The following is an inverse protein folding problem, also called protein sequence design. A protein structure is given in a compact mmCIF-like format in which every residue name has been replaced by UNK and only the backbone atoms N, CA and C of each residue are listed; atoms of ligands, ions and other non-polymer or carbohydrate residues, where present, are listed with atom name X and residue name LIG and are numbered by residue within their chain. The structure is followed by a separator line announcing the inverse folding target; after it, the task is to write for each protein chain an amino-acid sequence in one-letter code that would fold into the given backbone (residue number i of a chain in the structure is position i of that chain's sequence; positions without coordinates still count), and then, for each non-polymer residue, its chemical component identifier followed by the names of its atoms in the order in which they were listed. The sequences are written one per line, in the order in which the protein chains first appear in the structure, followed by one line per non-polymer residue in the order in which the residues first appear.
data_IF_494712983931
#
_entry.id   IF_494712983931
#
_cell.length_a   1.000
_cell.length_b   1.000
_cell.length_c   1.000
_cell.angle_alpha   90.00
_cell.angle_beta   90.00
_cell.angle_gamma   90.00
#
_symmetry.space_group_name_H-M   'P 1'
#
loop_
_entity.id
_entity.type
_entity.pdbx_description
1 polymer ?
#
# COMPACT_ATOMS: atom_id res chain seq x y z
N UNK A 1 77.96 -21.95 -43.32
CA UNK A 1 77.03 -22.55 -42.98
C UNK A 1 77.13 -22.55 -41.28
N UNK A 2 76.90 -21.33 -40.46
CA UNK A 2 76.31 -20.89 -38.97
C UNK A 2 75.65 -22.01 -38.79
N UNK A 3 76.24 -22.91 -37.99
CA UNK A 3 75.52 -24.10 -36.88
C UNK A 3 75.44 -23.38 -36.09
N UNK A 4 74.22 -22.38 -35.60
CA UNK A 4 73.56 -21.80 -33.83
C UNK A 4 74.07 -23.02 -33.00
N UNK A 5 75.14 -23.03 -32.32
CA UNK A 5 75.69 -23.78 -31.17
C UNK A 5 74.71 -23.48 -30.10
N UNK A 6 73.48 -23.53 -30.05
CA UNK A 6 72.44 -23.24 -28.36
C UNK A 6 73.09 -24.52 -27.90
N UNK A 7 73.88 -23.93 -26.46
CA UNK A 7 74.29 -24.41 -25.61
C UNK A 7 73.64 -25.64 -25.06
N UNK A 8 73.62 -26.96 -25.17
CA UNK A 8 72.90 -27.60 -23.59
C UNK A 8 72.05 -26.71 -22.27
N UNK A 9 73.13 -26.08 -22.13
CA UNK A 9 72.29 -25.46 -20.96
C UNK A 9 71.15 -24.47 -21.69
N UNK A 10 71.12 -23.63 -22.41
CA UNK A 10 70.12 -23.02 -23.37
C UNK A 10 69.04 -23.59 -22.70
N UNK A 11 69.18 -24.99 -23.86
CA UNK A 11 68.44 -26.06 -24.04
C UNK A 11 67.55 -26.42 -22.90
N UNK A 12 68.12 -26.58 -21.89
CA UNK A 12 67.81 -27.25 -20.40
C UNK A 12 66.85 -26.08 -19.58
N UNK A 13 67.49 -24.92 -19.60
CA UNK A 13 66.60 -23.87 -19.15
C UNK A 13 65.30 -23.54 -19.60
N UNK A 14 65.30 -23.34 -20.95
CA UNK A 14 64.18 -23.21 -21.77
C UNK A 14 62.71 -24.52 -21.74
N UNK A 15 63.53 -25.84 -21.35
CA UNK A 15 62.42 -26.65 -20.91
C UNK A 15 62.26 -26.51 -19.79
N UNK A 16 62.69 -26.40 -19.17
CA UNK A 16 62.53 -25.53 -17.38
C UNK A 16 61.05 -24.54 -17.48
N UNK A 17 61.72 -23.80 -18.08
CA UNK A 17 60.66 -22.38 -18.27
C UNK A 17 59.52 -23.32 -18.94
N UNK A 18 59.14 -23.80 -19.83
CA UNK A 18 58.20 -24.61 -20.56
C UNK A 18 57.79 -25.41 -19.23
N UNK A 19 58.11 -25.80 -18.53
CA UNK A 19 57.57 -26.90 -17.66
C UNK A 19 57.15 -26.21 -16.56
N UNK A 20 57.96 -25.07 -16.13
CA UNK A 20 57.31 -24.00 -15.05
C UNK A 20 55.90 -22.97 -15.39
N UNK A 21 56.14 -22.73 -16.77
CA UNK A 21 54.78 -22.24 -17.60
C UNK A 21 53.84 -22.98 -17.61
N UNK A 22 53.40 -24.75 -17.86
CA UNK A 22 52.68 -25.24 -17.91
C UNK A 22 52.49 -25.42 -16.84
N UNK A 23 53.10 -25.53 -15.40
CA UNK A 23 52.76 -25.70 -14.03
C UNK A 23 51.57 -24.99 -13.83
N UNK A 24 51.96 -23.50 -14.19
CA UNK A 24 51.30 -22.19 -13.69
C UNK A 24 49.82 -21.92 -14.81
N UNK A 25 50.17 -22.42 -15.39
CA UNK A 25 48.71 -22.32 -16.63
C UNK A 25 47.98 -23.85 -15.74
N UNK A 26 47.91 -24.87 -15.57
CA UNK A 26 47.38 -25.84 -14.99
C UNK A 26 46.99 -25.11 -13.46
N UNK A 27 47.60 -24.61 -12.59
CA UNK A 27 47.13 -24.01 -11.62
C UNK A 27 46.26 -22.90 -11.94
N UNK A 28 46.56 -22.11 -12.60
CA UNK A 28 45.59 -20.67 -13.07
C UNK A 28 44.42 -21.27 -13.52
N UNK A 29 44.44 -22.28 -14.56
CA UNK A 29 42.78 -22.62 -15.01
C UNK A 29 42.35 -23.38 -13.96
N UNK A 30 42.75 -23.77 -12.63
CA UNK A 30 41.74 -24.47 -11.83
C UNK A 30 41.25 -23.21 -10.95
N UNK A 31 41.84 -22.10 -10.35
CA UNK A 31 41.99 -21.28 -9.77
C UNK A 31 40.55 -20.30 -10.58
N UNK A 32 40.96 -20.28 -12.15
CA UNK A 32 39.83 -19.61 -13.13
C UNK A 32 38.61 -20.26 -12.89
N UNK A 33 38.30 -21.47 -12.57
CA UNK A 33 37.05 -22.46 -12.70
C UNK A 33 36.52 -22.04 -11.02
N UNK A 34 37.52 -22.12 -10.09
CA UNK A 34 36.78 -22.01 -8.90
C UNK A 34 36.04 -20.24 -8.86
N UNK A 35 36.95 -19.01 -9.34
CA UNK A 35 36.35 -18.00 -9.45
C UNK A 35 35.44 -18.15 -10.38
N UNK A 36 34.72 -18.94 -11.40
CA UNK A 36 33.81 -18.82 -12.85
C UNK A 36 32.75 -19.74 -11.87
N UNK A 37 33.12 -20.58 -10.98
CA UNK A 37 31.37 -21.50 -10.16
C UNK A 37 31.30 -20.34 -9.11
N UNK A 38 31.87 -19.86 -8.21
CA UNK A 38 31.83 -18.80 -7.20
C UNK A 38 30.58 -17.38 -7.95
N UNK A 39 31.34 -16.78 -8.86
CA UNK A 39 30.31 -16.19 -9.67
C UNK A 39 28.97 -16.21 -10.27
N UNK A 40 28.84 -17.63 -10.46
CA UNK A 40 28.10 -18.35 -11.46
C UNK A 40 26.74 -17.99 -10.07
N UNK A 41 26.88 -19.12 -9.29
CA UNK A 41 26.72 -19.40 -7.99
C UNK A 41 26.05 -18.29 -7.49
N UNK A 42 26.98 -17.20 -7.32
CA UNK A 42 26.66 -15.74 -6.80
C UNK A 42 25.61 -14.95 -7.45
N UNK A 43 25.79 -14.98 -8.96
CA UNK A 43 24.95 -14.23 -9.72
C UNK A 43 23.58 -15.18 -9.96
N UNK A 44 23.27 -16.39 -9.47
CA UNK A 44 21.82 -17.20 -9.58
C UNK A 44 21.42 -16.93 -8.09
N UNK A 45 21.70 -16.49 -7.21
CA UNK A 45 21.78 -16.59 -5.81
C UNK A 45 21.55 -15.09 -5.37
N UNK A 46 21.68 -13.77 -6.56
CA UNK A 46 21.13 -12.46 -6.43
C UNK A 46 19.30 -12.55 -6.15
N UNK A 47 19.49 -11.73 -5.01
CA UNK A 47 17.64 -11.55 -4.47
C UNK A 47 17.55 -10.81 -5.61
N UNK A 48 16.03 -10.84 -5.95
CA UNK A 48 15.39 -10.11 -7.14
C UNK A 48 15.11 -8.78 -6.51
N UNK A 49 15.07 -7.76 -5.78
CA UNK A 49 15.11 -7.05 -5.19
C UNK A 49 16.70 -6.13 -5.80
N UNK A 50 17.50 -6.68 -6.34
CA UNK A 50 19.17 -6.63 -6.43
C UNK A 50 19.13 -6.78 -7.80
N UNK A 51 18.00 -7.37 -8.47
CA UNK A 51 18.62 -7.60 -10.13
C UNK A 51 18.90 -6.38 -10.86
N UNK A 52 17.95 -5.44 -10.58
CA UNK A 52 17.52 -4.13 -11.74
C UNK A 52 18.76 -3.42 -11.23
N UNK A 53 19.27 -3.00 -9.57
CA UNK A 53 20.50 -2.47 -9.18
C UNK A 53 22.22 -2.98 -10.11
N UNK A 54 21.83 -4.40 -9.93
CA UNK A 54 23.28 -5.05 -10.23
C UNK A 54 23.30 -4.92 -11.86
N UNK A 55 22.59 -4.71 -12.71
CA UNK A 55 22.51 -5.18 -14.23
C UNK A 55 23.40 -4.86 -14.74
N UNK A 56 24.17 -3.68 -14.29
CA UNK A 56 26.11 -3.39 -15.31
C UNK A 56 26.94 -4.26 -14.85
N UNK A 57 26.32 -5.05 -13.34
CA UNK A 57 27.75 -6.08 -12.88
C UNK A 57 27.60 -7.13 -13.41
N UNK A 58 26.06 -7.72 -13.51
CA UNK A 58 25.58 -8.58 -14.56
C UNK A 58 25.63 -8.97 -15.66
N UNK A 59 26.01 -7.77 -16.96
CA UNK A 59 26.66 -7.31 -17.93
C UNK A 59 28.17 -7.45 -17.82
N UNK A 60 28.49 -7.23 -17.11
CA UNK A 60 30.34 -7.47 -17.03
C UNK A 60 30.68 -8.95 -16.41
N UNK A 61 29.89 -9.77 -15.97
CA UNK A 61 30.24 -10.99 -15.25
C UNK A 61 29.90 -12.11 -17.02
N UNK A 62 28.99 -11.08 -17.87
CA UNK A 62 28.34 -12.49 -19.08
C UNK A 62 29.66 -11.83 -19.59
N UNK A 63 30.20 -10.68 -19.78
CA UNK A 63 31.25 -10.13 -21.03
C UNK A 63 32.74 -11.14 -20.33
N UNK A 64 32.86 -11.22 -19.02
CA UNK A 64 33.45 -11.56 -18.58
C UNK A 64 33.58 -13.56 -19.11
N UNK A 65 32.47 -14.38 -18.43
CA UNK A 65 32.34 -15.66 -18.61
C UNK A 65 33.14 -15.60 -20.60
N UNK A 66 31.96 -14.83 -21.37
CA UNK A 66 32.95 -14.70 -22.90
C UNK A 66 34.17 -14.69 -22.96
N UNK A 67 34.79 -13.88 -22.32
CA UNK A 67 36.52 -13.56 -22.06
C UNK A 67 37.16 -15.18 -21.77
N UNK A 68 36.47 -15.56 -20.95
CA UNK A 68 37.29 -17.07 -20.70
C UNK A 68 37.13 -18.28 -21.82
N UNK A 69 35.70 -18.53 -22.34
CA UNK A 69 35.51 -19.15 -23.11
C UNK A 69 36.57 -18.96 -24.07
N UNK A 70 36.75 -18.22 -24.81
CA UNK A 70 37.86 -17.78 -25.98
C UNK A 70 39.39 -18.17 -24.96
N UNK A 71 39.68 -17.90 -23.97
CA UNK A 71 41.40 -18.07 -23.64
C UNK A 71 41.30 -19.34 -23.04
N UNK A 72 39.85 -20.53 -22.89
CA UNK A 72 39.97 -21.92 -22.89
C UNK A 72 40.11 -22.31 -23.99
N UNK A 73 39.90 -21.87 -25.27
CA UNK A 73 40.29 -22.57 -26.65
C UNK A 73 41.60 -22.04 -26.56
N UNK A 74 42.33 -20.45 -27.05
CA UNK A 74 43.82 -20.26 -26.63
C UNK A 74 44.60 -21.10 -26.49
N UNK A 75 44.08 -21.14 -25.02
CA UNK A 75 45.41 -22.29 -23.98
C UNK A 75 45.16 -23.89 -24.68
N UNK A 76 44.36 -24.81 -24.96
CA UNK A 76 44.06 -25.84 -25.86
C UNK A 76 44.79 -26.06 -27.02
N UNK A 77 45.07 -25.19 -27.58
CA UNK A 77 45.95 -25.33 -29.55
C UNK A 77 47.58 -24.40 -29.08
N UNK A 78 47.83 -24.10 -27.96
CA UNK A 78 49.09 -23.32 -27.37
C UNK A 78 50.06 -24.28 -27.75
N UNK A 79 51.03 -24.29 -28.48
CA UNK A 79 52.72 -24.80 -28.91
C UNK A 79 53.43 -24.84 -27.42
N UNK A 80 54.62 -25.42 -27.90
CA UNK A 80 55.72 -25.19 -26.79
C UNK A 80 56.55 -23.42 -26.80
N UNK A 81 56.13 -22.75 -27.37
CA UNK A 81 56.51 -21.51 -27.59
C UNK A 81 56.33 -20.75 -26.44
N UNK A 82 57.56 -20.23 -25.34
CA UNK A 82 58.13 -19.60 -24.58
C UNK A 82 57.06 -18.52 -24.39
N UNK A 83 56.73 -17.49 -25.58
CA UNK A 83 56.29 -16.20 -25.45
C UNK A 83 54.66 -16.32 -25.45
N UNK A 84 53.75 -17.25 -25.80
CA UNK A 84 52.98 -17.82 -26.21
C UNK A 84 52.59 -18.34 -24.56
N UNK A 85 53.28 -19.03 -24.16
CA UNK A 85 52.97 -19.67 -22.71
C UNK A 85 52.44 -18.53 -21.69
N UNK A 86 54.02 -17.50 -21.62
CA UNK A 86 53.77 -16.42 -21.27
C UNK A 86 52.43 -15.28 -21.21
N UNK A 87 52.08 -15.01 -22.39
CA UNK A 87 50.88 -14.63 -22.58
C UNK A 87 49.62 -15.29 -22.13
N UNK A 88 49.43 -16.91 -22.38
CA UNK A 88 47.99 -16.98 -21.51
C UNK A 88 48.32 -17.12 -19.79
N UNK A 89 49.61 -17.34 -19.57
CA UNK A 89 49.80 -17.21 -17.91
C UNK A 89 49.04 -15.93 -17.12
N UNK A 90 49.66 -14.67 -18.23
CA UNK A 90 48.97 -13.39 -18.06
C UNK A 90 47.43 -13.09 -18.62
N UNK A 91 47.40 -13.65 -18.91
CA UNK A 91 46.25 -13.67 -19.66
C UNK A 91 44.88 -14.21 -18.47
N UNK A 92 45.41 -15.20 -17.86
CA UNK A 92 45.05 -16.19 -17.28
C UNK A 92 45.29 -15.53 -15.84
N UNK A 93 45.92 -14.81 -15.45
CA UNK A 93 46.21 -13.79 -13.98
C UNK A 93 45.37 -12.43 -13.94
N UNK A 94 45.32 -12.13 -14.83
CA UNK A 94 44.50 -11.19 -15.76
C UNK A 94 42.71 -11.49 -15.47
N UNK A 95 42.33 -12.75 -15.90
CA UNK A 95 40.92 -12.88 -15.94
C UNK A 95 40.43 -13.78 -14.47
N UNK A 96 41.46 -14.11 -13.46
CA UNK A 96 41.16 -14.31 -12.42
C UNK A 96 41.07 -12.88 -11.51
N UNK A 97 41.77 -12.20 -11.61
CA UNK A 97 42.36 -10.54 -11.31
C UNK A 97 40.24 -9.70 -10.84
N UNK A 98 40.12 -10.20 -12.56
CA UNK A 98 38.51 -9.05 -13.14
C UNK A 98 37.58 -9.95 -12.59
N UNK A 99 37.93 -11.22 -11.97
CA UNK A 99 36.59 -12.04 -12.15
C UNK A 99 36.55 -12.42 -10.42
N UNK A 100 37.78 -12.14 -9.61
CA UNK A 100 38.00 -11.77 -8.03
C UNK A 100 37.03 -10.35 -7.76
N UNK A 101 37.75 -9.50 -8.58
CA UNK A 101 37.06 -7.94 -8.79
C UNK A 101 35.37 -7.87 -9.14
N UNK A 102 35.08 -8.41 -9.47
CA UNK A 102 33.47 -8.61 -9.77
C UNK A 102 32.93 -9.11 -8.71
N UNK A 103 33.10 -10.23 -8.11
CA UNK A 103 32.56 -10.89 -7.09
C UNK A 103 32.59 -10.18 -5.75
N UNK A 104 33.91 -9.29 -5.44
CA UNK A 104 33.66 -8.40 -4.70
C UNK A 104 32.87 -6.92 -4.27
N UNK A 105 33.01 -6.56 -6.06
CA UNK A 105 31.84 -5.66 -6.05
C UNK A 105 30.56 -6.13 -5.97
N UNK A 106 30.21 -6.81 -6.42
CA UNK A 106 28.73 -7.72 -6.30
C UNK A 106 28.21 -7.93 -5.12
N UNK A 107 28.92 -8.47 -4.32
CA UNK A 107 28.93 -8.79 -3.00
C UNK A 107 28.59 -7.63 -1.59
N UNK A 108 29.63 -6.60 -1.92
CA UNK A 108 29.66 -5.30 -1.54
C UNK A 108 28.46 -4.39 -1.63
N UNK A 109 27.76 -5.04 -3.19
CA UNK A 109 26.76 -4.23 -3.74
C UNK A 109 25.42 -4.73 -3.28
N UNK A 110 25.42 -6.10 -3.02
CA UNK A 110 24.36 -7.16 -2.59
C UNK A 110 24.40 -6.31 -0.88
N UNK A 111 25.35 -6.13 -0.06
CA UNK A 111 25.70 -6.34 1.51
C UNK A 111 24.66 -4.66 1.41
N UNK A 112 25.69 -3.43 0.75
CA UNK A 112 24.61 -2.26 1.30
C UNK A 112 23.73 -2.19 0.26
N UNK A 113 22.41 -3.08 -0.48
CA UNK A 113 21.56 -2.65 -0.83
C UNK A 113 20.43 -3.22 0.67
N UNK A 114 21.00 -4.36 0.79
CA UNK A 114 20.38 -5.21 2.05
C UNK A 114 20.66 -3.99 3.01
N UNK A 115 21.30 -3.77 3.40
CA UNK A 115 21.34 -2.49 4.68
C UNK A 115 20.73 -1.28 4.22
N UNK A 116 20.80 -0.94 3.23
CA UNK A 116 19.32 0.21 2.92
C UNK A 116 18.12 -0.40 2.94
N UNK A 117 17.66 -1.45 2.20
CA UNK A 117 16.43 -2.25 2.37
C UNK A 117 16.17 -1.99 4.14
N UNK A 118 16.49 -2.87 4.63
CA UNK A 118 16.31 -2.83 5.56
C UNK A 118 16.27 -1.61 6.83
N UNK A 119 17.15 -0.58 6.57
CA UNK A 119 17.04 0.36 6.92
C UNK A 119 15.84 1.13 6.49
N UNK A 120 15.36 1.28 5.55
CA UNK A 120 13.99 1.75 4.70
C UNK A 120 13.30 1.90 5.42
N UNK A 121 13.01 0.09 5.29
CA UNK A 121 11.42 -0.84 6.03
C UNK A 121 11.65 -0.67 7.76
N UNK A 122 12.55 -0.50 8.09
CA UNK A 122 12.48 0.33 9.75
C UNK A 122 11.91 1.48 10.01
N UNK A 123 12.40 2.31 9.16
CA UNK A 123 12.14 3.94 9.43
C UNK A 123 10.49 3.55 9.02
N UNK A 124 10.11 3.28 7.55
CA UNK A 124 8.96 3.21 7.33
C UNK A 124 8.44 2.07 8.29
N UNK A 125 8.42 1.60 8.88
CA UNK A 125 7.31 0.57 10.10
C UNK A 125 7.68 1.66 11.18
N UNK A 126 8.28 2.51 11.12
CA UNK A 126 8.32 3.18 12.74
C UNK A 126 7.11 4.38 12.08
N UNK A 127 7.49 4.99 11.06
CA UNK A 127 6.64 5.94 11.40
C UNK A 127 4.83 6.09 10.87
N UNK A 128 4.82 4.36 10.34
CA UNK A 128 3.67 3.96 10.13
C UNK A 128 3.14 3.65 11.30
N UNK A 129 3.59 3.10 12.07
CA UNK A 129 3.33 2.87 13.87
C UNK A 129 3.10 4.35 14.46
N UNK A 130 3.69 5.21 14.54
CA UNK A 130 3.53 6.51 14.99
C UNK A 130 2.39 6.82 15.09
N UNK A 131 2.02 7.26 13.51
CA UNK A 131 0.82 7.34 12.73
C UNK A 131 -0.43 6.44 13.04
N UNK A 132 -0.22 5.49 13.71
CA UNK A 132 -1.55 4.77 13.64
C UNK A 132 -1.27 4.91 15.46
N UNK A 133 -0.94 4.94 16.36
CA UNK A 133 -1.25 5.02 17.55
C UNK A 133 -1.36 6.56 17.85
N UNK A 134 -1.32 7.67 17.20
CA UNK A 134 -1.56 8.78 17.19
C UNK A 134 -3.13 8.71 16.94
N UNK A 135 -3.69 8.17 15.95
CA UNK A 135 -5.01 8.08 15.53
C UNK A 135 -5.67 6.51 15.51
N UNK A 136 -5.54 6.43 16.75
CA UNK A 136 -6.18 4.98 16.89
C UNK A 136 -7.41 5.13 17.44
N UNK A 137 -7.20 5.87 18.66
CA UNK A 137 -8.67 6.28 19.32
C UNK A 137 -9.85 6.48 18.32
N UNK A 138 -9.02 7.64 16.98
CA UNK A 138 -10.36 7.73 16.07
C UNK A 138 -10.84 7.23 15.50
N UNK A 139 -9.75 5.49 14.79
CA UNK A 139 -9.80 4.51 13.98
C UNK A 139 -11.07 3.76 14.93
N UNK A 140 -10.96 3.60 16.28
CA UNK A 140 -11.63 2.55 16.96
C UNK A 140 -12.93 3.03 17.20
N UNK A 141 -13.09 4.26 17.23
CA UNK A 141 -14.66 4.88 17.57
C UNK A 141 -15.36 5.39 16.17
N UNK A 142 -15.13 5.00 15.27
CA UNK A 142 -15.10 5.45 13.70
C UNK A 142 -15.24 4.25 12.89
N UNK A 143 -14.45 3.47 12.90
CA UNK A 143 -14.42 2.35 12.48
C UNK A 143 -14.11 0.59 13.09
N UNK A 144 -14.42 1.31 14.51
CA UNK A 144 -14.42 0.05 15.12
C UNK A 144 -13.47 -0.42 15.34
N UNK A 145 -13.27 -1.51 16.60
CA UNK A 145 -11.89 -1.87 17.32
C UNK A 145 -11.23 -3.25 16.30
N UNK A 146 -12.38 -3.84 15.85
CA UNK A 146 -11.65 -4.79 14.95
C UNK A 146 -10.78 -4.31 13.48
N UNK A 147 -10.91 -3.06 13.19
CA UNK A 147 -10.11 -2.14 12.31
C UNK A 147 -8.61 -2.04 13.07
N UNK A 148 -8.75 -1.79 13.97
CA UNK A 148 -7.64 -1.24 14.51
C UNK A 148 -6.50 -2.31 15.21
N UNK A 149 -7.72 -3.99 15.75
CA UNK A 149 -6.47 -4.47 16.29
C UNK A 149 -6.13 -5.30 14.80
N UNK A 150 -7.17 -5.15 13.71
CA UNK A 150 -5.84 -5.91 12.19
C UNK A 150 -4.77 -5.46 12.18
N UNK A 151 -4.87 -3.55 12.10
CA UNK A 151 -3.49 -3.07 11.91
C UNK A 151 -2.64 -3.43 12.94
N UNK A 152 -2.74 -3.64 14.05
CA UNK A 152 -1.76 -4.02 15.23
C UNK A 152 -1.16 -5.21 14.92
N UNK A 153 -2.14 -6.71 14.50
CA UNK A 153 -1.62 -7.56 13.98
C UNK A 153 -0.74 -7.57 12.81
N UNK A 154 -0.90 -6.55 11.61
CA UNK A 154 0.07 -6.36 10.82
C UNK A 154 1.06 -5.78 10.87
N UNK A 155 1.25 -4.86 11.69
CA UNK A 155 2.87 -4.37 12.42
C UNK A 155 3.64 -5.69 12.96
N UNK A 156 2.49 -6.37 13.63
CA UNK A 156 3.30 -7.31 14.23
C UNK A 156 3.82 -8.41 13.15
N UNK A 157 3.25 -8.35 12.12
CA UNK A 157 3.73 -9.72 11.17
C UNK A 157 4.88 -8.77 10.30
N UNK A 158 4.73 -7.59 10.24
CA UNK A 158 5.75 -7.06 9.92
C UNK A 158 7.44 -6.83 10.28
N UNK A 159 7.00 -6.97 11.91
CA UNK A 159 7.96 -7.08 12.65
C UNK A 159 8.49 -8.43 12.65
N UNK A 160 8.04 -9.19 12.95
CA UNK A 160 8.68 -11.09 12.29
C UNK A 160 9.13 -10.58 11.32
N UNK A 161 8.23 -10.45 10.14
CA UNK A 161 9.28 -10.46 8.58
C UNK A 161 11.02 -9.91 8.62
N UNK A 162 10.84 -8.78 9.55
CA UNK A 162 12.22 -7.61 9.95
C UNK A 162 12.95 -9.05 10.55
N UNK A 163 12.50 -9.56 11.71
CA UNK A 163 13.31 -10.54 12.67
C UNK A 163 14.37 -11.47 11.37
N UNK A 164 12.92 -11.68 10.56
CA UNK A 164 13.16 -13.04 9.58
C UNK A 164 14.16 -12.66 8.12
N UNK A 165 14.57 -11.67 8.64
CA UNK A 165 15.36 -10.89 7.44
C UNK A 165 14.53 -10.47 6.02
N UNK A 166 13.46 -10.79 5.88
CA UNK A 166 12.80 -10.66 4.73
C UNK A 166 12.28 -9.68 4.20
N UNK A 167 12.86 -8.59 4.38
CA UNK A 167 12.64 -7.36 4.40
C UNK A 167 11.90 -6.96 3.08
N UNK A 168 12.10 -7.15 1.84
CA UNK A 168 11.26 -6.92 1.10
C UNK A 168 10.13 -7.28 0.33
N UNK A 169 9.80 -8.52 1.46
CA UNK A 169 8.55 -8.83 1.49
C UNK A 169 7.75 -7.76 2.55
N UNK A 170 8.97 -7.58 3.73
CA UNK A 170 7.93 -6.41 4.98
C UNK A 170 7.48 -4.85 4.16
N UNK A 171 8.73 -4.69 3.29
CA UNK A 171 8.46 -3.49 2.51
C UNK A 171 7.19 -3.55 1.58
N UNK A 172 6.88 -4.51 0.91
CA UNK A 172 5.54 -4.70 0.45
C UNK A 172 4.39 -4.44 0.96
N UNK A 173 4.23 -5.56 2.23
CA UNK A 173 3.09 -5.43 2.77
C UNK A 173 3.30 -3.82 3.65
N UNK A 174 3.85 -3.66 4.35
CA UNK A 174 4.24 -2.06 5.01
C UNK A 174 3.54 -1.30 4.08
N UNK A 175 4.25 -0.99 2.53
CA UNK A 175 3.15 -0.05 1.84
C UNK A 175 2.37 -0.21 1.75
N UNK A 176 1.39 -1.54 1.56
CA UNK A 176 0.06 -1.69 1.46
C UNK A 176 -0.95 -1.54 2.34
N UNK A 177 0.66 -1.45 3.48
CA UNK A 177 -0.39 -1.73 5.31
C UNK A 177 -0.10 0.26 5.28
N UNK A 178 0.48 0.81 4.93
CA UNK A 178 0.72 2.61 5.38
C UNK A 178 -0.56 3.33 4.05
N UNK A 179 -0.81 2.61 3.09
CA UNK A 179 -1.44 3.29 2.31
C UNK A 179 -3.25 2.88 2.83
N UNK A 180 -3.22 1.73 3.31
CA UNK A 180 -4.80 1.26 4.50
C UNK A 180 -4.78 2.75 5.31
N UNK A 181 -4.15 2.88 6.03
CA UNK A 181 -3.95 3.09 7.29
C UNK A 181 -4.25 4.66 7.24
N UNK A 182 -3.55 5.48 5.89
CA UNK A 182 -4.03 7.05 5.53
C UNK A 182 -5.71 6.13 5.06
N UNK A 183 -6.10 5.88 4.07
CA UNK A 183 -7.22 5.77 4.08
C UNK A 183 -8.37 5.77 5.24
N UNK A 184 -7.88 5.08 6.56
CA UNK A 184 -8.96 4.99 7.19
C UNK A 184 -8.76 6.04 8.27
N UNK A 185 -7.29 6.59 8.48
CA UNK A 185 -7.50 7.96 9.26
C UNK A 185 -7.92 9.61 7.89
N UNK A 186 -8.35 8.81 7.16
CA UNK A 186 -8.94 10.03 6.82
C UNK A 186 -10.51 9.82 6.44
N UNK A 187 -11.11 8.68 6.43
CA UNK A 187 -12.63 8.68 6.69
C UNK A 187 -13.10 8.62 7.73
N UNK A 188 -12.00 8.36 9.03
CA UNK A 188 -12.23 8.44 10.73
C UNK A 188 -12.54 10.16 10.76
N UNK A 189 -11.36 10.95 10.08
CA UNK A 189 -11.30 12.44 10.16
C UNK A 189 -12.70 12.58 9.69
N UNK A 190 -12.45 12.57 8.31
CA UNK A 190 -14.02 12.39 7.90
C UNK A 190 -15.43 12.96 8.71
N UNK A 191 -15.60 11.71 9.32
CA UNK A 191 -16.61 11.05 9.92
C UNK A 191 -16.70 12.32 10.97
N UNK A 192 -15.73 11.97 12.22
CA UNK A 192 -15.67 12.95 12.55
C UNK A 192 -15.52 14.47 13.20
N UNK A 193 -15.41 15.25 11.75
CA UNK A 193 -15.84 16.64 11.19
C UNK A 193 -16.86 16.61 10.96
N UNK A 194 -18.12 15.35 10.66
CA UNK A 194 -19.61 15.96 10.44
C UNK A 194 -20.06 15.27 11.62
N UNK A 195 -19.56 14.71 12.62
CA UNK A 195 -20.25 14.53 13.88
C UNK A 195 -20.01 15.97 14.61
N UNK A 196 -19.00 16.63 14.92
CA UNK A 196 -18.85 18.11 15.03
C UNK A 196 -19.75 18.66 14.70
N UNK A 197 -20.01 19.12 13.61
CA UNK A 197 -20.89 19.72 12.41
C UNK A 197 -22.44 19.69 13.02
N UNK A 198 -22.32 18.34 13.45
CA UNK A 198 -23.78 17.52 13.94
C UNK A 198 -24.30 18.33 15.40
N UNK A 199 -22.83 17.86 16.15
CA UNK A 199 -22.95 18.31 17.64
C UNK A 199 -23.81 20.02 17.53
N UNK A 200 -22.81 20.88 16.83
CA UNK A 200 -22.85 22.44 16.67
C UNK A 200 -24.33 22.60 16.40
N UNK A 201 -24.92 21.89 15.29
CA UNK A 201 -26.35 21.48 14.42
C UNK A 201 -27.17 22.10 15.94
N UNK A 202 -27.01 20.94 17.04
CA UNK A 202 -27.65 20.02 17.97
C UNK A 202 -28.00 21.37 19.05
N UNK A 203 -26.68 21.94 19.13
CA UNK A 203 -26.66 22.61 20.36
C UNK A 203 -27.41 24.53 19.14
N UNK A 204 -27.13 24.48 18.26
CA UNK A 204 -27.93 25.33 17.31
C UNK A 204 -29.61 25.28 17.66
N UNK A 205 -29.75 24.14 17.71
CA UNK A 205 -31.46 23.67 17.20
C UNK A 205 -31.90 24.43 19.09
N UNK A 206 -31.08 23.48 19.81
CA UNK A 206 -31.78 23.35 21.18
C UNK A 206 -31.95 24.92 21.28
N UNK A 207 -31.00 25.90 21.07
CA UNK A 207 -30.92 27.35 21.68
C UNK A 207 -31.99 28.15 20.81
N UNK A 208 -32.30 28.04 19.71
CA UNK A 208 -33.68 28.70 18.62
C UNK A 208 -34.96 27.85 19.58
N UNK A 209 -34.85 27.05 19.46
CA UNK A 209 -36.40 26.01 20.05
C UNK A 209 -36.51 26.38 21.28
N UNK A 210 -35.51 27.11 22.09
CA UNK A 210 -35.91 27.76 23.27
C UNK A 210 -35.80 28.80 23.27
N UNK A 211 -35.86 29.88 22.40
CA UNK A 211 -35.91 31.14 22.30
C UNK A 211 -36.91 31.12 22.07
N UNK A 212 -37.83 30.24 20.83
CA UNK A 212 -39.03 30.57 20.22
C UNK A 212 -40.24 29.98 21.69
N UNK A 213 -39.36 29.75 23.06
CA UNK A 213 -40.27 29.66 23.93
C UNK A 213 -41.01 27.82 24.01
N UNK A 214 -40.46 26.83 23.09
CA UNK A 214 -40.41 25.42 22.74
C UNK A 214 -39.69 24.45 24.08
N UNK A 215 -40.58 23.42 24.50
CA UNK A 215 -40.04 23.03 26.14
C UNK A 215 -39.18 21.85 25.46
N UNK A 216 -38.07 21.68 25.58
CA UNK A 216 -37.59 20.05 25.38
C UNK A 216 -38.03 18.72 26.54
N UNK A 217 -38.77 17.87 25.84
CA UNK A 217 -39.42 17.05 26.38
C UNK A 217 -38.23 15.67 26.96
N UNK A 218 -37.25 15.72 26.82
CA UNK A 218 -35.83 14.84 27.18
C UNK A 218 -34.95 15.56 26.58
N UNK A 219 -33.71 15.08 27.03
CA UNK A 219 -32.43 15.28 26.77
C UNK A 219 -31.76 14.42 25.45
N UNK A 220 -31.09 14.85 24.57
CA UNK A 220 -30.95 14.05 23.27
C UNK A 220 -29.83 13.03 23.72
N UNK A 221 -30.34 12.18 23.22
CA UNK A 221 -29.62 10.99 22.71
C UNK A 221 -29.91 10.40 21.23
N UNK A 222 -28.58 8.74 21.33
CA UNK A 222 -28.47 8.39 20.17
C UNK A 222 -29.14 7.41 19.48
N UNK A 223 -30.29 7.57 18.41
CA UNK A 223 -31.79 6.30 18.22
C UNK A 223 -30.69 4.90 17.98
N UNK A 224 -29.61 4.76 17.87
CA UNK A 224 -28.60 3.39 18.91
C UNK A 224 -27.58 3.64 19.82
N UNK A 225 -28.46 2.89 20.77
CA UNK A 225 -27.43 3.44 22.21
C UNK A 225 -25.40 2.83 21.61
N UNK A 226 -24.82 3.91 22.44
CA UNK A 226 -23.83 3.56 22.23
C UNK A 226 -22.71 3.84 20.52
N UNK A 227 -24.21 3.76 19.60
CA UNK A 227 -23.82 4.24 18.25
C UNK A 227 -23.70 5.77 17.91
N UNK A 228 -22.07 6.19 17.07
CA UNK A 228 -21.93 7.43 16.82
C UNK A 228 -22.77 7.81 15.30
N UNK A 229 -22.59 6.55 15.08
CA UNK A 229 -23.21 6.44 13.24
C UNK A 229 -24.64 7.16 13.19
N UNK A 230 -25.58 7.07 14.75
CA UNK A 230 -26.12 6.86 14.35
C UNK A 230 -27.04 7.86 14.64
N UNK A 231 -28.12 8.40 14.24
CA UNK A 231 -28.78 9.67 14.51
C UNK A 231 -29.00 10.12 16.29
N UNK A 232 -28.70 11.45 16.05
CA UNK A 232 -29.46 11.96 17.43
C UNK A 232 -31.24 12.15 17.34
N UNK A 233 -31.61 12.11 18.06
CA UNK A 233 -32.41 12.07 18.37
C UNK A 233 -32.95 13.93 19.16
N UNK A 234 -33.48 14.80 18.89
CA UNK A 234 -34.26 15.56 19.43
C UNK A 234 -35.93 16.37 19.26
N UNK A 235 -35.94 16.12 20.91
CA UNK A 235 -37.67 16.54 21.18
C UNK A 235 -37.89 17.77 21.65
N UNK A 236 -38.67 18.15 20.87
CA UNK A 236 -39.47 19.62 21.88
C UNK A 236 -40.92 19.60 21.79
N UNK A 237 -41.40 20.31 22.27
CA UNK A 237 -42.92 20.47 22.55
C UNK A 237 -42.92 21.88 22.08
N UNK A 238 -44.00 22.49 21.65
CA UNK A 238 -44.17 23.62 20.99
C UNK A 238 -45.42 23.91 21.90
N UNK A 239 -46.07 23.78 23.00
CA UNK A 239 -47.07 23.98 23.73
C UNK A 239 -48.35 24.14 23.45
N UNK A 240 -48.46 24.48 22.07
CA UNK A 240 -49.83 24.96 22.09
C UNK A 240 -50.49 24.25 20.50
N UNK A 241 -49.02 23.57 19.86
CA UNK A 241 -48.69 22.77 18.43
C UNK A 241 -49.19 21.50 18.20
N UNK A 242 -48.25 21.33 19.10
CA UNK A 242 -48.19 19.46 19.43
C UNK A 242 -46.31 19.62 19.56
N UNK A 243 -45.54 18.16 18.85
CA UNK A 243 -44.39 17.46 19.15
C UNK A 243 -43.92 18.05 17.80
N UNK A 244 -42.45 18.48 17.66
CA UNK A 244 -41.38 17.87 16.86
C UNK A 244 -40.21 17.37 17.02
N UNK A 245 -40.29 16.28 16.65
CA UNK A 245 -38.74 15.49 16.50
C UNK A 245 -37.80 15.55 15.68
N UNK A 246 -36.68 16.33 16.05
CA UNK A 246 -35.52 16.21 15.13
C UNK A 246 -34.78 15.20 15.18
N UNK A 247 -34.28 14.22 13.98
CA UNK A 247 -33.34 13.56 13.61
C UNK A 247 -31.96 13.77 12.96
N UNK A 248 -30.72 14.28 13.86
CA UNK A 248 -29.64 14.81 13.21
C UNK A 248 -28.71 13.18 12.93
N UNK A 249 -28.53 13.32 11.27
CA UNK A 249 -27.51 12.30 10.78
C UNK A 249 -26.22 13.31 10.60
N UNK A 250 -25.11 12.21 10.10
CA UNK A 250 -23.91 12.69 9.86
C UNK A 250 -24.27 14.12 8.57
N UNK A 251 -25.26 13.78 7.78
CA UNK A 251 -25.11 14.41 6.53
C UNK A 251 -26.47 15.05 6.19
N UNK A 252 -27.61 15.58 7.09
CA UNK A 252 -28.79 15.39 7.10
C UNK A 252 -29.49 15.38 8.09
N UNK A 253 -30.40 16.58 8.24
CA UNK A 253 -31.73 16.66 9.19
C UNK A 253 -33.22 16.03 8.68
N UNK A 254 -33.70 15.18 9.72
CA UNK A 254 -35.34 15.19 9.36
C UNK A 254 -36.27 15.17 10.64
N UNK A 255 -36.98 15.87 10.01
CA UNK A 255 -38.07 16.31 11.28
C UNK A 255 -38.87 15.52 11.03
N UNK A 256 -39.91 15.15 12.54
CA UNK A 256 -41.19 14.34 12.04
C UNK A 256 -42.37 15.29 13.28
N UNK A 257 -43.03 15.84 12.84
CA UNK A 257 -44.18 17.07 13.24
C UNK A 257 -45.48 16.48 13.59
N UNK A 258 -46.05 16.74 14.58
CA UNK A 258 -47.17 16.14 15.18
C UNK A 258 -48.18 17.45 14.78
N UNK A 259 -47.43 18.69 14.59
CA UNK A 259 -48.32 19.70 14.14
C UNK A 259 -49.71 19.84 13.21
N UNK A 260 -50.69 20.73 12.87
CA UNK A 260 -51.46 20.62 11.85
C UNK A 260 -50.26 21.18 10.52
N UNK A 261 -50.92 20.49 9.24
CA UNK A 261 -50.12 20.68 8.52
C UNK A 261 -49.84 22.22 7.79
N UNK A 262 -50.71 23.07 8.11
CA UNK A 262 -50.60 24.57 7.72
C UNK A 262 -50.19 25.64 8.89
N UNK A 263 -49.75 24.66 9.65
CA UNK A 263 -48.71 25.72 11.10
C UNK A 263 -47.41 24.93 10.84
N UNK A 264 -47.00 24.06 10.48
CA UNK A 264 -46.08 23.58 10.40
C UNK A 264 -44.94 23.96 9.00
N UNK A 265 -45.16 24.65 8.56
CA UNK A 265 -43.89 25.36 7.54
C UNK A 265 -44.17 26.47 8.30
N UNK A 266 -44.36 26.96 8.91
CA UNK A 266 -44.37 28.44 9.51
C UNK A 266 -42.98 28.47 10.57
N UNK A 267 -43.20 27.70 11.18
CA UNK A 267 -42.29 27.53 12.26
C UNK A 267 -41.21 27.12 11.95
N UNK A 268 -40.90 26.17 10.65
CA UNK A 268 -39.65 25.56 9.97
C UNK A 268 -39.42 27.20 9.28
N UNK A 269 -40.10 27.68 9.01
CA UNK A 269 -39.29 28.91 8.26
C UNK A 269 -38.75 29.61 9.24
N UNK A 270 -39.03 30.10 10.27
CA UNK A 270 -38.63 30.86 11.68
C UNK A 270 -37.69 30.14 12.52
N UNK A 271 -37.43 28.96 12.39
CA UNK A 271 -36.56 28.10 12.86
C UNK A 271 -35.20 28.32 11.87
N UNK A 272 -35.93 28.05 10.49
CA UNK A 272 -34.28 28.03 9.90
C UNK A 272 -33.80 29.66 9.90
N UNK A 273 -34.69 30.76 9.70
CA UNK A 273 -34.06 32.26 9.86
C UNK A 273 -33.36 32.44 11.14
N UNK A 274 -34.24 31.90 12.28
CA UNK A 274 -32.84 31.97 13.65
C UNK A 274 -31.78 31.22 13.39
N UNK A 275 -31.79 30.16 13.15
CA UNK A 275 -30.30 29.31 12.44
C UNK A 275 -29.50 30.01 11.79
N UNK A 276 -30.20 30.62 10.64
CA UNK A 276 -29.59 31.36 9.72
C UNK A 276 -29.08 32.82 10.50
N UNK A 277 -29.45 33.80 11.03
CA UNK A 277 -29.23 34.53 11.71
C UNK A 277 -28.23 34.83 12.62
N UNK A 278 -28.42 33.98 13.62
CA UNK A 278 -27.98 33.72 15.01
C UNK A 278 -26.96 32.80 14.85
N UNK A 279 -26.34 31.82 14.11
CA UNK A 279 -25.45 30.30 13.94
C UNK A 279 -25.25 30.08 12.87
N UNK A 280 -25.50 30.96 11.39
CA UNK A 280 -24.75 31.40 10.23
C UNK A 280 -25.12 29.58 9.48
N UNK A 281 -26.02 28.65 10.01
CA UNK A 281 -26.50 27.35 9.71
C UNK A 281 -27.69 27.72 8.66
N UNK A 282 -27.03 27.30 7.57
CA UNK A 282 -28.48 27.80 6.39
C UNK A 282 -29.49 26.05 6.32
N UNK A 283 -30.31 26.26 6.78
CA UNK A 283 -31.24 24.78 6.26
C UNK A 283 -32.25 25.24 5.23
N UNK A 284 -32.58 24.19 4.71
CA UNK A 284 -34.20 24.24 3.69
C UNK A 284 -34.87 22.79 4.21
N UNK A 285 -35.51 23.65 4.57
CA UNK A 285 -36.84 21.72 4.57
C UNK A 285 -37.81 21.96 3.56
N UNK A 286 -38.00 20.54 3.39
CA UNK A 286 -38.89 20.50 1.83
C UNK A 286 -39.71 18.75 2.56
N UNK A 287 -41.29 19.21 1.75
CA UNK A 287 -41.74 18.16 2.00
C UNK A 287 -40.79 16.64 1.00
N UNK A 288 -40.97 15.64 1.55
CA UNK A 288 -40.41 14.30 0.95
C UNK A 288 -41.56 14.69 -0.36
N UNK A 289 -41.09 14.49 -1.34
CA UNK A 289 -42.25 14.18 -2.63
C UNK A 289 -43.24 12.62 -2.66
N UNK A 290 -44.39 13.10 -1.89
CA UNK A 290 -45.24 11.78 -1.80
C UNK A 290 -45.68 11.06 -3.27
N UNK A 291 -45.28 9.81 -3.56
CA UNK A 291 -44.92 8.71 -4.52
C UNK A 291 -46.73 9.77 -4.78
N UNK A 292 -46.78 9.71 -6.65
CA UNK A 292 -48.28 10.56 -7.15
C UNK A 292 -49.24 9.51 -6.84
N UNK A 293 -49.75 10.24 -5.92
CA UNK A 293 -51.06 9.04 -5.52
C UNK A 293 -52.04 8.90 -6.79
N UNK A 294 -52.22 7.50 -6.82
CA UNK A 294 -53.06 7.02 -8.67
C UNK A 294 -54.38 8.55 -8.77
N UNK A 295 -53.91 9.00 -9.73
CA UNK A 295 -54.94 9.98 -10.23
C UNK A 295 -56.22 9.05 -10.06
N UNK A 296 -57.63 9.57 -9.78
CA UNK A 296 -58.54 8.96 -10.06
C UNK A 296 -59.18 9.32 -11.47
N UNK A 297 -59.06 8.54 -12.26
CA UNK A 297 -59.46 8.16 -13.47
C UNK A 297 -61.07 8.04 -13.65
N UNK A 298 -61.78 9.45 -14.57
CA UNK A 298 -63.12 9.46 -13.78
C UNK A 298 -63.85 8.20 -13.60
N UNK A 299 -64.74 8.43 -12.94
CA UNK A 299 -65.76 7.27 -12.27
C UNK A 299 -66.63 6.80 -13.55
N UNK A 300 -66.05 5.88 -14.31
CA UNK A 300 -66.75 5.10 -15.28
C UNK A 300 -65.38 4.58 -16.27
N UNK A 301 -64.10 4.75 -16.78
CA UNK A 301 -63.35 4.70 -17.86
C UNK A 301 -62.42 3.37 -17.76
N UNK A 302 -62.71 2.19 -16.47
CA UNK A 302 -62.72 1.06 -16.83
C UNK A 302 -63.87 -0.03 -16.56
N UNK A 303 -64.16 -0.45 -17.53
CA UNK A 303 -64.66 -1.92 -17.88
C UNK A 303 -64.44 -2.69 -16.39
N UNK A 304 -65.15 -3.39 -15.46
CA UNK A 304 -64.57 -4.51 -14.47
C UNK A 304 -64.07 -5.45 -15.57
N UNK A 305 -62.74 -6.13 -15.05
CA UNK A 305 -62.83 -6.91 -15.53
C UNK A 305 -63.45 -8.15 -15.49
N UNK A 306 -64.45 -8.47 -16.31
CA UNK A 306 -65.41 -9.56 -16.40
C UNK A 306 -64.35 -10.30 -16.76
N UNK A 307 -64.81 -11.64 -15.93
CA UNK A 307 -64.53 -12.78 -15.40
C UNK A 307 -65.06 -13.75 -16.55
N UNK A 308 -64.84 -13.44 -18.16
CA UNK A 308 -65.29 -14.54 -18.75
C UNK A 308 -63.72 -15.36 -18.68
N UNK A 309 -63.84 -16.25 -17.84
CA UNK A 309 -62.69 -17.08 -17.87
C UNK A 309 -63.60 -18.34 -16.88
N UNK A 310 -64.93 -18.75 -17.83
CA UNK A 310 -65.65 -19.66 -16.97
C UNK A 310 -65.99 -20.51 -18.47
N UNK A 311 -65.12 -20.77 -19.44
CA UNK A 311 -65.90 -22.58 -19.64
C UNK A 311 -66.21 -22.52 -20.94
N UNK A 312 -65.53 -22.92 -21.72
CA UNK A 312 -65.99 -23.94 -22.85
C UNK A 312 -64.52 -24.13 -24.10
N UNK A 313 -63.89 -25.31 -24.04
CA UNK A 313 -63.79 -26.71 -24.11
C UNK A 313 -63.79 -27.03 -25.95
N UNK A 314 -62.72 -27.41 -26.04
CA UNK A 314 -62.84 -28.38 -27.33
C UNK A 314 -61.06 -28.96 -27.21
#
# INVERSE_FOLDING_TARGET
MSGLKYSVFDVLATVAEILLLRRKIKTGKKELDAVREQLKDTLQNIPEWAKSTLQKQIRASETWFDKIASLETQSSYAGDDVDTLRTIVESLQDAIRTGRALLEVINASVRNGLDQLSSRVIQTCSIAEQQFTAHRELIERWLGKETASRMTSVFSNVKDMMNQKKYSEAEKLLAHTANQLQENIRKATELEDKHQKRLYLLKALRQVCSGLGFQEVQEPYFERENSLQSRIVYRVDTLDKGQITFYLALDHITSHSEIEENKCFGEFEEISKFLKDRFGVITNFKRPELPEQPKLIQKGELEEPTDSSAAAAA
#
